data_IF_005398236499
#
_entry.id   IF_005398236499
#
_cell.length_a   1.000
_cell.length_b   1.000
_cell.length_c   1.000
_cell.angle_alpha   90.00
_cell.angle_beta   90.00
_cell.angle_gamma   90.00
#
_symmetry.space_group_name_H-M   'P 1'
#
loop_
_entity.id
_entity.type
_entity.pdbx_description
1 polymer ?
#
# COMPACT_ATOMS: atom_id res chain seq x y z
N UNK A 1 5.47 -8.25 -26.82
CA UNK A 1 6.30 -7.81 -27.90
C UNK A 1 5.73 -6.25 -28.16
N UNK A 2 6.84 -5.33 -27.66
CA UNK A 2 7.51 -3.49 -27.95
C UNK A 2 6.71 -3.63 -26.64
N UNK A 3 7.22 -2.27 -26.56
CA UNK A 3 8.38 -1.54 -26.89
C UNK A 3 9.24 -0.68 -25.61
N UNK A 4 10.07 -0.05 -25.42
CA UNK A 4 11.12 -0.01 -24.35
C UNK A 4 10.41 1.58 -23.81
N UNK A 5 10.68 1.86 -22.53
CA UNK A 5 11.10 2.97 -22.71
C UNK A 5 12.75 2.64 -21.60
N UNK A 6 13.75 3.53 -22.22
CA UNK A 6 14.96 4.08 -21.94
C UNK A 6 15.32 3.70 -20.35
N UNK A 7 15.83 2.71 -19.95
CA UNK A 7 16.05 2.51 -18.36
C UNK A 7 17.41 3.96 -18.15
N UNK A 8 17.01 5.53 -17.80
CA UNK A 8 17.53 5.89 -17.47
C UNK A 8 18.55 5.03 -15.93
N UNK A 9 19.98 5.07 -16.22
CA UNK A 9 20.50 4.10 -14.86
C UNK A 9 20.62 5.27 -13.98
N UNK A 10 19.55 5.31 -13.19
CA UNK A 10 19.43 5.50 -11.57
C UNK A 10 21.04 5.27 -10.50
N UNK A 11 22.02 5.40 -11.29
CA UNK A 11 23.29 5.40 -10.22
C UNK A 11 22.82 5.95 -8.87
N UNK A 12 22.62 5.01 -8.09
CA UNK A 12 22.22 5.88 -6.13
C UNK A 12 23.37 5.41 -5.54
N UNK A 13 24.36 6.51 -5.30
CA UNK A 13 25.38 6.39 -4.35
C UNK A 13 24.89 5.97 -3.22
N UNK A 14 25.33 4.69 -2.56
CA UNK A 14 24.88 4.30 -0.90
C UNK A 14 25.81 4.76 -0.10
N UNK A 15 25.05 5.62 0.50
CA UNK A 15 26.37 5.96 2.03
C UNK A 15 26.50 5.41 3.11
N UNK A 16 27.18 4.04 2.95
CA UNK A 16 27.72 2.83 3.98
C UNK A 16 28.07 3.52 4.79
N UNK A 17 27.67 3.30 6.14
CA UNK A 17 28.43 4.07 7.46
C UNK A 17 29.10 2.87 8.17
N UNK A 18 29.75 1.67 7.10
CA UNK A 18 30.54 0.57 8.21
C UNK A 18 31.40 0.46 7.22
N UNK A 19 32.84 0.89 8.03
CA UNK A 19 34.22 0.01 7.58
C UNK A 19 34.64 -0.22 6.27
N UNK A 20 35.10 1.10 5.20
CA UNK A 20 35.94 1.09 4.15
C UNK A 20 36.78 1.44 4.49
N UNK A 21 37.81 1.90 4.15
CA UNK A 21 39.11 2.66 3.87
C UNK A 21 38.67 3.73 3.06
N UNK A 22 38.55 4.99 3.24
CA UNK A 22 38.49 6.07 2.52
C UNK A 22 39.23 6.23 0.83
N UNK A 23 37.89 6.24 0.11
CA UNK A 23 38.32 6.53 -1.29
C UNK A 23 37.53 5.71 -2.02
N UNK A 24 36.89 4.29 -1.95
CA UNK A 24 35.74 3.85 -3.13
C UNK A 24 34.56 4.09 -2.73
N UNK A 25 33.94 4.75 -3.42
CA UNK A 25 32.44 4.64 -3.15
C UNK A 25 31.73 3.79 -4.21
N UNK A 26 31.01 2.76 -3.22
CA UNK A 26 30.21 1.48 -4.24
C UNK A 26 29.41 2.15 -4.53
N UNK A 27 29.06 1.70 -5.95
CA UNK A 27 28.16 2.26 -6.92
C UNK A 27 26.97 1.16 -6.96
N UNK A 28 25.81 1.50 -6.09
CA UNK A 28 24.88 -0.16 -6.06
C UNK A 28 24.04 0.21 -7.25
N UNK A 29 23.95 -0.77 -7.76
CA UNK A 29 22.74 -1.11 -8.87
C UNK A 29 21.34 -1.78 -8.31
N UNK A 30 20.75 -0.64 -7.95
CA UNK A 30 19.43 -1.17 -7.26
C UNK A 30 18.26 -0.98 -8.40
N UNK A 31 17.56 -2.30 -8.71
CA UNK A 31 16.00 -2.20 -9.50
C UNK A 31 14.81 -2.03 -8.47
N UNK A 32 14.47 -0.64 -8.81
CA UNK A 32 13.24 -0.45 -8.37
C UNK A 32 11.92 -1.23 -8.79
N UNK A 33 11.87 -2.13 -7.99
CA UNK A 33 10.65 -2.65 -7.90
C UNK A 33 9.40 -3.19 -7.08
N UNK A 34 8.78 -1.38 -6.78
CA UNK A 34 8.29 -1.23 -6.23
C UNK A 34 6.65 -1.65 -6.55
N UNK A 35 5.82 -2.56 -5.24
CA UNK A 35 4.85 -2.62 -5.00
C UNK A 35 4.56 -2.01 -4.64
N UNK A 36 3.00 -1.84 -5.36
CA UNK A 36 2.05 -0.69 -4.54
C UNK A 36 1.12 -1.41 -3.35
N UNK A 37 1.06 -1.02 -2.09
CA UNK A 37 0.09 -1.78 -1.43
C UNK A 37 -1.07 -0.42 -0.72
N UNK A 38 -1.93 -1.18 -0.85
CA UNK A 38 -3.30 -0.04 -0.51
C UNK A 38 -3.69 -0.19 1.03
N UNK A 39 -4.35 1.08 1.60
CA UNK A 39 -4.29 1.02 2.87
C UNK A 39 -6.09 1.58 2.61
N UNK A 40 -7.06 0.56 3.19
CA UNK A 40 -8.96 0.86 3.36
C UNK A 40 -9.08 1.28 4.72
N UNK A 41 -9.28 2.80 4.98
CA UNK A 41 -9.76 2.77 6.56
C UNK A 41 -11.15 3.12 6.67
N UNK A 42 -11.73 2.20 7.55
CA UNK A 42 -13.54 2.50 7.94
C UNK A 42 -13.35 3.23 9.33
N UNK A 43 -14.29 4.34 8.74
CA UNK A 43 -14.04 4.92 10.94
C UNK A 43 -15.77 5.30 11.21
N UNK A 44 -16.14 4.94 12.35
CA UNK A 44 -17.41 5.24 12.94
C UNK A 44 -16.87 6.47 13.34
N UNK A 45 -17.48 8.02 13.48
CA UNK A 45 -17.25 8.98 13.55
C UNK A 45 -17.65 9.12 15.01
N UNK A 46 -18.89 8.47 15.33
CA UNK A 46 -19.49 8.76 17.15
C UNK A 46 -18.84 7.86 17.74
N UNK A 47 -18.10 6.76 17.73
CA UNK A 47 -17.46 5.97 18.52
C UNK A 47 -15.53 6.04 18.10
N UNK A 48 -15.70 6.56 17.45
CA UNK A 48 -13.51 6.24 17.07
C UNK A 48 -13.29 5.34 16.54
N UNK A 49 -14.30 4.47 16.43
CA UNK A 49 -14.15 2.64 15.87
C UNK A 49 -13.27 3.04 14.66
N UNK A 50 -12.13 2.27 14.11
CA UNK A 50 -11.48 2.41 12.96
C UNK A 50 -11.45 0.75 12.57
N UNK A 51 -11.67 0.61 11.59
CA UNK A 51 -10.86 -0.61 10.65
C UNK A 51 -10.02 -0.78 9.38
N UNK A 52 -9.06 -1.38 9.46
CA UNK A 52 -8.00 -1.15 8.60
C UNK A 52 -8.07 -2.49 7.88
N UNK A 53 -7.61 -2.44 6.49
CA UNK A 53 -7.73 -3.44 5.55
C UNK A 53 -6.13 -3.17 4.09
N UNK A 54 -5.50 -4.19 4.60
CA UNK A 54 -4.18 -4.06 2.93
C UNK A 54 -4.90 -4.49 2.16
N UNK A 55 -4.50 -4.10 0.65
CA UNK A 55 -5.08 -4.61 0.16
C UNK A 55 -4.24 -4.55 -1.42
N UNK A 56 -3.66 -4.87 -2.39
CA UNK A 56 -2.56 -5.16 -3.62
C UNK A 56 -2.94 -4.59 -4.09
N UNK A 57 -4.24 -4.08 -4.94
CA UNK A 57 -4.74 -3.67 -5.98
C UNK A 57 -5.90 -2.84 -5.45
N UNK A 58 -6.51 -1.72 -5.90
CA UNK A 58 -7.79 -1.24 -6.00
C UNK A 58 -8.68 -1.65 -7.48
N UNK A 59 -9.44 -2.48 -6.96
CA UNK A 59 -10.52 -2.58 -7.96
C UNK A 59 -11.94 -2.70 -7.22
N UNK A 60 -13.08 -2.98 -8.36
CA UNK A 60 -14.19 -3.61 -7.87
C UNK A 60 -14.30 -4.80 -6.79
N UNK A 61 -13.45 -6.10 -7.52
CA UNK A 61 -13.61 -7.00 -6.81
C UNK A 61 -12.98 -7.12 -5.61
N UNK A 62 -11.77 -6.67 -5.42
CA UNK A 62 -11.07 -6.53 -4.30
C UNK A 62 -11.96 -5.32 -3.00
N UNK A 63 -12.59 -4.36 -3.75
CA UNK A 63 -13.70 -3.33 -2.65
C UNK A 63 -14.75 -4.24 -2.17
N UNK A 64 -15.66 -5.24 -2.75
CA UNK A 64 -16.69 -5.82 -2.76
C UNK A 64 -15.61 -7.24 -1.30
N UNK A 65 -14.68 -7.69 -1.96
CA UNK A 65 -14.13 -8.44 -0.70
C UNK A 65 -14.03 -8.09 0.51
N UNK A 66 -13.64 -7.08 0.62
CA UNK A 66 -13.27 -5.77 1.73
C UNK A 66 -14.59 -5.62 2.45
N UNK A 67 -15.84 -5.40 1.57
CA UNK A 67 -17.34 -5.19 2.34
C UNK A 67 -17.77 -6.18 3.23
N UNK A 68 -17.22 -7.39 2.49
CA UNK A 68 -17.84 -8.73 2.90
C UNK A 68 -16.93 -9.06 4.12
N UNK A 69 -15.82 -8.60 4.02
CA UNK A 69 -15.12 -8.40 5.70
C UNK A 69 -15.72 -7.58 6.68
N UNK A 70 -15.52 -6.59 6.45
CA UNK A 70 -16.37 -5.23 7.00
C UNK A 70 -17.64 -5.09 7.70
N UNK A 71 -18.66 -6.41 6.97
CA UNK A 71 -19.78 -6.87 7.25
C UNK A 71 -19.68 -7.67 8.40
N UNK A 72 -19.15 -8.75 8.33
CA UNK A 72 -18.47 -9.49 9.05
C UNK A 72 -18.13 -9.11 10.45
N UNK A 73 -16.99 -8.19 10.42
CA UNK A 73 -16.20 -7.61 11.62
C UNK A 73 -17.50 -6.52 12.36
N UNK A 74 -18.33 -5.96 11.55
CA UNK A 74 -19.27 -4.82 12.50
C UNK A 74 -20.61 -5.31 12.79
N UNK A 75 -20.79 -6.74 12.32
CA UNK A 75 -21.90 -7.31 12.81
C UNK A 75 -23.58 -6.81 11.84
N UNK A 76 -23.10 -6.51 10.71
CA UNK A 76 -24.19 -5.71 9.87
C UNK A 76 -25.52 -6.80 9.68
N UNK A 77 -26.76 -6.17 10.24
CA UNK A 77 -27.82 -6.81 10.26
C UNK A 77 -28.38 -5.96 9.37
N UNK A 78 -29.73 -6.94 9.16
CA UNK A 78 -31.17 -6.02 8.19
C UNK A 78 -31.66 -4.71 9.09
N UNK A 79 -31.33 -4.95 11.20
CA UNK A 79 -31.29 -4.16 11.45
C UNK A 79 -30.47 -2.58 11.58
N UNK A 80 -29.39 -3.14 11.41
CA UNK A 80 -28.04 -2.04 11.43
C UNK A 80 -27.23 -1.91 10.23
N UNK A 81 -28.01 -0.76 9.73
CA UNK A 81 -27.07 -0.17 8.18
C UNK A 81 -26.34 0.94 8.55
N UNK A 82 -25.28 0.77 8.10
CA UNK A 82 -24.21 1.88 8.24
C UNK A 82 -24.59 2.75 6.82
N UNK A 83 -24.79 4.66 7.45
CA UNK A 83 -25.07 5.13 6.46
C UNK A 83 -24.12 6.03 6.52
N UNK A 84 -23.33 6.79 5.31
CA UNK A 84 -22.74 7.96 5.96
C UNK A 84 -23.60 9.15 5.29
N UNK A 85 -23.93 9.96 6.35
CA UNK A 85 -24.56 11.13 6.12
C UNK A 85 -23.67 11.85 5.74
N UNK A 86 -23.88 12.23 4.80
CA UNK A 86 -23.64 13.55 3.99
C UNK A 86 -23.97 15.14 4.66
#
# INVERSE_FOLDING_TARGET
MQRGLGGFPTRYCIKTRYGRALGERPIAIVQHRYQWLYVYGFVQPKTGKTLWYLIPRVNTEWLNLVYKSFAKDVGISPKKSVVSRR
#
